data_IF_556529443842
#
_entry.id   IF_556529443842
#
_cell.length_a   1.000
_cell.length_b   1.000
_cell.length_c   1.000
_cell.angle_alpha   90.00
_cell.angle_beta   90.00
_cell.angle_gamma   90.00
#
_symmetry.space_group_name_H-M   'P 1'
#
loop_
_entity.id
_entity.type
_entity.pdbx_description
1 polymer ?
#
# COMPACT_ATOMS: atom_id res chain seq x y z
N UNK A 1 -11.50 11.65 45.95
CA UNK A 1 -9.95 12.46 43.73
C UNK A 1 -10.87 12.82 43.19
N UNK A 2 -11.34 13.83 42.82
CA UNK A 2 -12.11 14.24 41.73
C UNK A 2 -11.73 13.00 40.11
N UNK A 3 -12.66 12.92 39.44
CA UNK A 3 -11.98 11.94 38.33
C UNK A 3 -11.05 12.41 37.17
N UNK A 4 -11.17 14.02 37.61
CA UNK A 4 -9.97 14.27 36.70
C UNK A 4 -8.54 14.29 37.25
N UNK A 5 -8.50 14.06 38.39
CA UNK A 5 -7.29 14.00 39.13
C UNK A 5 -6.38 12.29 38.99
N UNK A 6 -7.51 11.48 38.85
CA UNK A 6 -7.37 10.21 38.71
C UNK A 6 -6.86 9.76 37.21
N UNK A 7 -7.77 10.78 36.31
CA UNK A 7 -7.27 10.26 34.76
C UNK A 7 -5.77 11.13 35.26
N UNK A 8 -5.36 12.27 35.67
CA UNK A 8 -4.43 12.52 35.14
C UNK A 8 -2.83 11.88 35.88
N UNK A 9 -3.35 11.31 37.03
CA UNK A 9 -2.71 10.31 37.85
C UNK A 9 -1.81 8.99 36.64
N UNK A 10 -3.10 8.62 36.43
CA UNK A 10 -2.73 7.32 35.33
C UNK A 10 -2.07 7.60 34.40
N UNK A 11 -2.58 8.80 33.71
CA UNK A 11 -1.43 8.76 32.98
C UNK A 11 0.51 9.34 32.90
N UNK A 12 0.11 10.28 34.37
CA UNK A 12 1.37 10.10 35.33
C UNK A 12 2.36 8.65 34.89
N UNK A 13 1.49 7.94 35.67
CA UNK A 13 2.19 6.03 35.95
C UNK A 13 2.49 5.56 34.83
N UNK A 14 1.68 6.05 33.70
CA UNK A 14 1.88 5.27 32.42
C UNK A 14 3.21 6.15 31.60
N UNK A 15 2.97 7.18 31.77
CA UNK A 15 4.38 8.05 31.12
C UNK A 15 5.55 7.50 31.68
N UNK A 16 5.86 7.29 33.25
CA UNK A 16 7.27 6.93 34.21
C UNK A 16 7.23 5.70 34.02
N UNK A 17 6.13 4.77 33.76
CA UNK A 17 6.90 3.18 33.13
C UNK A 17 7.00 3.00 31.64
N UNK A 18 6.50 4.29 30.71
CA UNK A 18 7.41 3.97 29.15
C UNK A 18 8.51 4.76 29.19
N UNK A 19 8.79 5.93 30.38
CA UNK A 19 10.09 6.20 30.27
C UNK A 19 11.11 4.79 30.66
N UNK A 20 10.76 4.66 32.34
CA UNK A 20 11.56 3.46 32.50
C UNK A 20 11.92 2.25 31.65
N UNK A 21 10.56 1.95 30.90
CA UNK A 21 11.06 0.87 29.78
C UNK A 21 11.98 1.19 28.93
N UNK A 22 11.85 2.23 28.53
CA UNK A 22 12.72 3.12 27.60
C UNK A 22 13.93 3.12 27.88
N UNK A 23 14.32 3.61 29.30
CA UNK A 23 15.70 3.57 29.88
C UNK A 23 16.52 2.17 29.79
N UNK A 24 15.79 1.57 30.80
CA UNK A 24 15.98 -0.46 30.33
C UNK A 24 16.41 -0.38 29.36
N UNK A 25 15.83 -0.35 28.19
CA UNK A 25 15.91 -1.18 26.84
C UNK A 25 17.41 -0.33 26.25
N UNK A 26 17.42 0.73 26.53
CA UNK A 26 18.75 1.25 25.82
C UNK A 26 19.94 1.01 26.72
N UNK A 27 19.51 0.82 27.95
CA UNK A 27 20.45 0.37 29.15
C UNK A 27 21.13 -1.07 28.39
N UNK A 28 20.08 -1.78 28.49
CA UNK A 28 20.66 -3.23 27.72
C UNK A 28 21.19 -3.37 26.76
N UNK A 29 20.74 -2.36 25.74
CA UNK A 29 21.40 -2.07 24.29
C UNK A 29 22.75 -1.41 25.05
N UNK A 30 22.93 -0.59 25.70
CA UNK A 30 24.67 -0.40 25.67
C UNK A 30 25.78 -1.56 25.91
N UNK A 31 24.97 -2.17 26.74
CA UNK A 31 26.03 -3.43 27.50
C UNK A 31 25.94 -4.75 26.94
N UNK A 32 25.06 -5.15 26.00
CA UNK A 32 24.70 -6.61 25.56
C UNK A 32 25.61 -6.60 24.45
N UNK A 33 26.87 -7.06 24.62
CA UNK A 33 27.83 -7.08 23.36
C UNK A 33 27.52 -8.42 22.42
N UNK A 34 27.01 -9.48 22.47
CA UNK A 34 26.90 -10.82 21.95
C UNK A 34 25.48 -10.55 21.09
N UNK A 35 25.00 -10.05 21.04
CA UNK A 35 24.05 -9.72 19.66
C UNK A 35 23.44 -9.57 19.34
N UNK A 36 23.85 -9.69 17.90
CA UNK A 36 23.64 -8.66 16.79
C UNK A 36 21.81 -7.53 16.86
N UNK A 37 20.90 -7.87 17.49
CA UNK A 37 20.00 -7.12 17.37
C UNK A 37 20.51 -5.36 18.50
N UNK A 38 21.31 -5.71 19.39
CA UNK A 38 21.36 -4.84 20.14
C UNK A 38 22.55 -3.80 19.41
N UNK A 39 23.64 -4.44 18.12
CA UNK A 39 24.51 -3.99 17.52
C UNK A 39 23.55 -2.73 16.38
N UNK A 40 22.80 -3.46 15.86
CA UNK A 40 21.45 -2.64 15.21
C UNK A 40 21.11 -1.47 15.59
N UNK A 41 20.79 -1.96 16.86
CA UNK A 41 20.06 -0.64 17.62
C UNK A 41 21.26 0.32 17.86
N UNK A 42 22.11 0.10 18.46
CA UNK A 42 23.06 1.37 18.56
C UNK A 42 23.69 2.17 17.56
N UNK A 43 23.48 1.37 16.12
CA UNK A 43 24.13 2.37 14.44
C UNK A 43 22.83 2.97 14.84
N UNK A 44 21.86 2.40 14.84
CA UNK A 44 20.18 3.46 14.49
C UNK A 44 20.79 4.65 15.62
N UNK A 45 20.77 4.56 16.62
CA UNK A 45 20.25 5.87 17.86
C UNK A 45 21.77 6.14 17.37
N UNK A 46 23.22 6.53 17.02
CA UNK A 46 24.25 6.63 17.37
C UNK A 46 24.76 6.89 18.36
N UNK A 47 24.75 5.47 19.07
CA UNK A 47 25.53 5.01 20.41
C UNK A 47 26.77 4.15 19.80
N UNK A 48 27.92 5.46 21.16
CA UNK A 48 29.37 4.18 20.55
C UNK A 48 29.27 3.02 21.01
N UNK A 49 29.70 2.45 20.17
CA UNK A 49 30.18 0.72 20.18
C UNK A 49 31.12 0.44 21.32
N UNK A 50 30.74 -0.41 21.94
CA UNK A 50 31.75 -1.16 23.26
C UNK A 50 33.25 -1.85 22.56
N UNK A 51 34.63 -1.40 22.90
CA UNK A 51 35.31 -1.93 22.00
C UNK A 51 35.25 -3.26 22.05
N UNK A 52 35.51 -4.33 21.22
CA UNK A 52 35.40 -5.49 20.87
C UNK A 52 33.88 -6.43 20.59
N UNK A 53 33.23 -5.54 20.01
CA UNK A 53 31.93 -5.24 19.58
C UNK A 53 31.26 -6.02 17.63
N UNK A 54 32.69 -5.90 17.29
CA UNK A 54 32.95 -6.56 15.94
C UNK A 54 32.40 -7.84 15.55
N UNK A 55 31.42 -8.39 15.14
CA UNK A 55 30.86 -9.82 14.90
C UNK A 55 32.39 -10.42 14.60
N UNK A 56 32.93 -11.31 15.07
CA UNK A 56 33.95 -12.47 14.81
C UNK A 56 33.47 -13.35 13.76
N UNK A 57 34.23 -13.12 12.25
CA UNK A 57 34.04 -14.20 11.56
C UNK A 57 34.36 -15.50 11.84
N UNK A 58 33.40 -16.18 11.58
CA UNK A 58 33.38 -17.90 11.78
C UNK A 58 34.63 -18.49 10.86
N UNK A 59 35.00 -18.88 11.77
CA UNK A 59 36.32 -19.62 11.73
C UNK A 59 35.94 -21.33 11.32
N UNK A 60 36.16 -21.74 9.82
CA UNK A 60 35.46 -23.04 9.81
C UNK A 60 37.02 -23.23 9.28
N UNK A 61 37.43 -24.93 10.07
CA UNK A 61 38.81 -25.44 9.76
C UNK A 61 39.02 -25.75 8.46
N UNK A 62 39.57 -25.78 7.12
CA UNK A 62 40.00 -26.81 6.03
C UNK A 62 40.74 -27.51 6.77
N UNK A 63 40.74 -29.11 6.37
CA UNK A 63 41.72 -30.56 6.48
C UNK A 63 42.25 -30.59 4.76
N UNK A 64 43.53 -29.99 5.08
CA UNK A 64 44.57 -30.66 3.68
C UNK A 64 44.86 -31.87 3.79
N UNK A 65 45.06 -32.43 2.64
CA UNK A 65 45.29 -33.88 2.83
C UNK A 65 47.16 -33.95 2.78
N UNK A 66 47.48 -35.31 3.40
CA UNK A 66 48.91 -35.51 4.05
C UNK A 66 49.94 -35.99 2.55
N UNK A 67 51.08 -34.97 2.24
CA UNK A 67 52.04 -35.65 1.96
C UNK A 67 53.35 -35.12 2.56
N UNK A 68 54.47 -36.13 2.81
CA UNK A 68 56.13 -35.34 3.58
C UNK A 68 56.81 -36.32 2.96
N UNK A 69 57.92 -36.10 3.00
CA UNK A 69 59.07 -35.20 3.86
C UNK A 69 60.10 -34.47 2.86
N UNK A 70 60.14 -33.15 3.60
CA UNK A 70 61.53 -32.47 4.32
C UNK A 70 60.88 -30.88 3.74
N UNK A 71 61.25 -29.98 4.58
CA UNK A 71 60.78 -29.06 5.85
C UNK A 71 59.84 -28.02 5.01
N UNK A 72 58.52 -28.00 5.41
CA UNK A 72 57.44 -27.54 4.48
C UNK A 72 57.78 -25.76 4.18
N UNK A 73 57.76 -25.65 3.57
CA UNK A 73 57.42 -24.11 3.09
C UNK A 73 56.21 -23.92 3.13
N UNK A 74 55.89 -23.11 3.68
CA UNK A 74 54.45 -22.80 4.16
C UNK A 74 53.20 -22.10 2.71
N UNK A 75 52.55 -22.65 2.08
CA UNK A 75 51.51 -22.87 1.03
C UNK A 75 51.68 -21.29 0.85
N UNK A 76 51.80 -20.69 -0.25
CA UNK A 76 50.78 -19.24 -0.72
C UNK A 76 49.61 -19.65 -0.60
N UNK A 77 48.95 -18.65 -0.67
CA UNK A 77 47.73 -18.96 -0.42
C UNK A 77 46.84 -18.67 -2.33
N UNK A 78 46.53 -20.27 -2.17
CA UNK A 78 45.77 -20.00 -3.90
C UNK A 78 44.81 -19.20 -3.03
N UNK A 79 44.89 -18.18 -3.49
CA UNK A 79 43.14 -17.24 -3.99
C UNK A 79 42.23 -17.82 -4.89
N UNK A 80 41.34 -18.84 -4.72
CA UNK A 80 40.02 -18.92 -5.38
C UNK A 80 39.41 -17.65 -5.43
N UNK A 81 39.44 -17.02 -6.77
CA UNK A 81 38.55 -15.91 -6.84
C UNK A 81 36.63 -16.54 -7.02
N UNK A 82 36.19 -16.79 -6.06
CA UNK A 82 34.95 -17.08 -5.87
C UNK A 82 34.52 -15.69 -6.47
N UNK A 83 33.17 -15.87 -8.12
CA UNK A 83 33.16 -14.81 -8.48
C UNK A 83 32.03 -14.25 -7.30
N UNK A 84 32.14 -13.25 -7.36
CA UNK A 84 31.56 -12.02 -6.31
C UNK A 84 30.28 -12.94 -6.29
N UNK A 85 29.21 -12.85 -4.66
CA UNK A 85 27.76 -13.10 -5.17
C UNK A 85 27.23 -12.11 -5.78
N UNK A 86 26.19 -12.65 -6.54
CA UNK A 86 25.58 -10.89 -7.44
C UNK A 86 24.70 -10.06 -6.22
N UNK A 87 25.93 -9.24 -6.17
CA UNK A 87 25.29 -8.05 -5.32
C UNK A 87 23.89 -7.94 -5.66
N UNK A 88 22.69 -8.16 -4.83
CA UNK A 88 21.16 -7.57 -4.97
C UNK A 88 21.02 -6.37 -5.99
N UNK A 89 20.25 -6.16 -6.93
CA UNK A 89 20.51 -4.95 -7.60
C UNK A 89 19.90 -4.23 -7.16
N UNK A 90 20.13 -2.92 -6.82
CA UNK A 90 19.57 -1.90 -6.49
C UNK A 90 18.40 -1.35 -6.96
N UNK A 91 17.56 -1.80 -6.64
CA UNK A 91 16.01 -1.30 -7.74
C UNK A 91 15.14 -0.20 -7.42
N UNK A 92 15.39 0.76 -8.03
CA UNK A 92 14.67 2.30 -7.50
C UNK A 92 12.95 1.95 -7.56
N UNK A 93 12.42 2.61 -6.58
CA UNK A 93 10.49 2.63 -6.50
C UNK A 93 9.94 2.92 -7.86
N UNK A 94 11.32 3.98 -8.38
CA UNK A 94 10.41 4.58 -10.11
C UNK A 94 10.44 3.19 -11.08
N UNK A 95 12.08 1.91 -10.77
CA UNK A 95 11.61 1.17 -11.85
C UNK A 95 10.81 0.21 -11.39
N UNK A 96 10.70 -0.49 -10.47
CA UNK A 96 9.66 -1.25 -9.87
C UNK A 96 8.16 -0.28 -10.15
N UNK A 97 7.95 0.49 -10.72
CA UNK A 97 6.14 0.66 -10.78
C UNK A 97 6.05 0.93 -12.47
N UNK A 98 7.47 0.88 -13.18
CA UNK A 98 7.76 1.09 -14.63
C UNK A 98 7.04 -1.11 -15.07
N UNK A 99 7.19 -1.84 -14.27
CA UNK A 99 7.62 -2.93 -14.17
C UNK A 99 6.35 -3.88 -13.55
N UNK A 100 5.06 -3.64 -14.51
CA UNK A 100 3.88 -4.48 -13.74
C UNK A 100 4.00 -5.85 -13.38
N UNK A 101 4.68 -6.55 -14.17
CA UNK A 101 4.81 -7.91 -13.78
C UNK A 101 5.71 -8.17 -12.83
N UNK A 102 6.28 -7.43 -12.05
CA UNK A 102 6.89 -7.09 -10.71
C UNK A 102 6.06 -7.17 -9.98
N UNK A 103 4.75 -6.54 -9.76
CA UNK A 103 3.97 -5.92 -8.58
C UNK A 103 3.26 -7.21 -8.25
N UNK A 104 2.98 -7.67 -6.91
CA UNK A 104 2.09 -8.67 -5.93
C UNK A 104 0.44 -8.54 -6.39
N UNK A 105 -0.09 -9.28 -6.73
CA UNK A 105 -1.64 -9.57 -6.89
C UNK A 105 -2.31 -9.02 -5.72
N UNK A 106 -1.95 -9.55 -4.22
CA UNK A 106 -2.41 -8.96 -2.72
C UNK A 106 -1.40 -8.01 -2.20
N UNK A 107 -2.17 -7.75 -0.92
CA UNK A 107 -0.95 -6.99 -0.35
C UNK A 107 -1.87 -7.03 1.00
N UNK A 108 -1.14 -7.16 2.46
CA UNK A 108 -1.69 -7.07 3.84
C UNK A 108 -1.57 -5.32 4.01
N UNK A 109 -3.29 -4.92 4.72
CA UNK A 109 -3.04 -3.76 5.65
C UNK A 109 -2.14 -3.86 6.86
N UNK A 110 -1.26 -2.88 6.93
CA UNK A 110 -0.52 -3.24 8.20
C UNK A 110 -0.75 -1.65 9.13
N UNK A 111 -1.53 -0.70 8.53
CA UNK A 111 -1.75 -0.01 9.67
C UNK A 111 -3.49 0.61 9.17
N UNK A 112 -4.41 1.10 9.96
CA UNK A 112 -5.89 1.49 9.98
C UNK A 112 -5.33 2.63 8.84
N UNK A 113 -6.67 2.40 8.08
CA UNK A 113 -6.84 3.24 6.98
C UNK A 113 -8.64 4.14 7.52
N UNK A 114 -8.35 5.38 7.41
CA UNK A 114 -9.84 5.95 7.84
C UNK A 114 -10.27 6.65 6.89
N UNK A 115 -11.87 6.84 6.31
CA UNK A 115 -11.81 7.51 5.03
C UNK A 115 -12.87 8.34 5.15
N UNK A 116 -13.40 9.45 4.95
CA UNK A 116 -14.05 9.91 5.02
C UNK A 116 -15.50 9.78 3.53
N UNK A 117 -16.42 9.53 3.77
CA UNK A 117 -17.33 9.33 2.80
C UNK A 117 -17.74 10.85 2.45
N UNK A 118 -17.86 10.95 0.89
CA UNK A 118 -18.64 12.53 0.02
C UNK A 118 -19.01 11.69 -0.65
N UNK A 119 -20.18 12.54 -1.03
CA UNK A 119 -20.98 12.55 -2.36
C UNK A 119 -21.61 13.65 -2.32
N UNK A 120 -21.38 15.13 -3.74
CA UNK A 120 -21.62 15.95 -3.90
C UNK A 120 -21.16 16.89 -2.75
N UNK A 121 -20.21 16.87 -2.65
CA UNK A 121 -19.72 17.47 -1.29
C UNK A 121 -20.48 18.19 0.05
N UNK A 122 -21.32 17.03 0.43
CA UNK A 122 -22.08 16.20 1.99
C UNK A 122 -21.29 15.09 2.54
N UNK A 123 -21.21 15.11 3.41
CA UNK A 123 -20.68 14.53 4.18
C UNK A 123 -21.43 13.23 4.81
N UNK A 124 -21.29 12.18 4.50
CA UNK A 124 -22.20 10.85 4.67
C UNK A 124 -21.59 9.73 5.62
N UNK A 125 -20.33 9.77 6.34
CA UNK A 125 -19.34 9.60 7.38
C UNK A 125 -18.30 9.20 7.07
N UNK A 126 -17.70 8.11 7.69
CA UNK A 126 -16.51 7.12 7.33
C UNK A 126 -16.22 5.99 7.58
N UNK A 127 -15.45 5.12 7.14
CA UNK A 127 -15.36 4.07 6.44
C UNK A 127 -14.35 3.52 7.23
N UNK A 128 -13.33 2.52 7.58
CA UNK A 128 -12.77 2.12 8.68
C UNK A 128 -11.98 0.70 8.08
N UNK A 129 -10.76 1.15 7.62
CA UNK A 129 -9.79 -0.76 7.40
C UNK A 129 -8.68 -0.50 8.54
N UNK A 130 -8.80 -1.70 8.88
CA UNK A 130 -8.36 -2.34 9.78
C UNK A 130 -7.22 -3.32 9.22
N UNK A 131 -5.89 -3.05 10.49
CA UNK A 131 -5.13 -3.96 10.39
C UNK A 131 -5.29 -5.72 9.89
N UNK A 132 -4.47 -5.90 8.78
CA UNK A 132 -4.87 -7.78 8.09
C UNK A 132 -6.06 -7.85 7.49
N UNK A 133 -6.51 -7.09 6.76
CA UNK A 133 -7.22 -6.85 5.51
C UNK A 133 -6.43 -7.12 4.17
N UNK A 134 -7.19 -7.92 3.16
CA UNK A 134 -6.15 -7.99 2.38
C UNK A 134 -6.46 -7.00 1.26
N UNK A 135 -5.69 -6.48 0.63
CA UNK A 135 -5.90 -5.50 -0.66
C UNK A 135 -5.44 -6.19 -1.78
N UNK A 136 -6.67 -6.61 -2.68
CA UNK A 136 -6.03 -7.21 -3.84
C UNK A 136 -5.55 -5.87 -4.83
N UNK A 137 -4.08 -6.09 -5.44
CA UNK A 137 -3.61 -5.15 -5.84
C UNK A 137 -4.01 -4.50 -7.55
N UNK A 138 -4.58 -3.73 -8.27
CA UNK A 138 -4.40 -2.97 -9.08
C UNK A 138 -3.04 -2.26 -9.97
N UNK A 139 -2.47 -1.68 -9.07
CA UNK A 139 -1.96 -0.98 -9.53
C UNK A 139 -0.79 -0.04 -8.29
N UNK A 140 0.68 -0.19 -8.15
CA UNK A 140 1.45 0.50 -7.72
C UNK A 140 1.73 1.64 -8.77
N UNK A 141 1.76 2.90 -8.07
CA UNK A 141 1.74 4.23 -8.50
C UNK A 141 3.37 5.08 -8.00
N UNK A 142 3.77 5.83 -9.18
CA UNK A 142 5.04 6.37 -8.61
C UNK A 142 5.03 7.07 -7.39
N UNK A 143 3.65 7.66 -7.14
CA UNK A 143 3.80 8.55 -5.63
C UNK A 143 3.74 7.80 -4.40
N UNK A 144 4.03 6.67 -4.91
CA UNK A 144 4.03 5.77 -3.33
C UNK A 144 2.64 5.28 -2.65
N UNK A 145 1.83 4.97 -3.68
CA UNK A 145 0.27 4.78 -3.34
C UNK A 145 0.14 3.28 -3.62
N UNK A 146 -0.75 2.49 -3.24
CA UNK A 146 -1.07 1.32 -3.35
C UNK A 146 -2.64 1.49 -4.27
N UNK A 147 -3.36 1.24 -5.10
CA UNK A 147 -4.06 1.38 -6.03
C UNK A 147 -5.01 -0.26 -6.03
N UNK A 148 -6.23 -0.58 -5.31
CA UNK A 148 -6.27 -2.00 -5.21
C UNK A 148 -7.61 -2.03 -4.56
N UNK A 149 -7.90 -3.26 -4.19
CA UNK A 149 -9.88 -2.94 -3.36
C UNK A 149 -9.39 -4.05 -2.09
N UNK A 150 -10.27 -3.87 -0.84
CA UNK A 150 -10.70 -4.73 -0.34
C UNK A 150 -12.28 -4.60 0.37
N UNK A 151 -12.39 -6.05 0.21
CA UNK A 151 -14.02 -6.50 0.07
C UNK A 151 -14.60 -6.05 -0.90
N UNK A 152 -13.99 -5.52 -1.91
CA UNK A 152 -14.68 -4.69 -2.98
C UNK A 152 -15.11 -3.19 -3.04
N UNK A 153 -14.00 -2.67 -2.17
CA UNK A 153 -14.22 -1.30 -2.13
C UNK A 153 -12.72 -0.90 -2.15
N UNK A 154 -12.48 0.01 -3.32
CA UNK A 154 -11.69 0.33 -3.98
C UNK A 154 -10.49 1.62 -2.92
N UNK A 155 -9.03 1.00 -2.36
CA UNK A 155 -8.81 1.64 -1.95
C UNK A 155 -7.37 2.60 -2.64
N UNK A 156 -7.02 3.41 -2.24
CA UNK A 156 -5.51 4.21 -2.85
C UNK A 156 -5.09 4.38 -1.45
N UNK A 157 -4.12 3.33 -1.09
CA UNK A 157 -3.37 3.18 0.16
C UNK A 157 -1.55 3.41 0.40
N UNK A 158 -1.17 4.40 1.23
CA UNK A 158 0.01 4.77 1.07
C UNK A 158 1.09 3.07 1.41
N UNK A 159 2.17 2.82 0.09
CA UNK A 159 2.92 2.03 0.49
C UNK A 159 3.07 1.15 1.74
N UNK A 160 3.24 2.08 2.26
CA UNK A 160 4.17 2.21 3.75
C UNK A 160 2.92 1.38 4.89
N UNK A 161 1.87 1.79 4.58
CA UNK A 161 0.37 1.33 5.28
C UNK A 161 0.14 -0.46 4.58
N UNK A 162 0.91 -0.80 3.88
CA UNK A 162 0.65 -1.94 3.43
C UNK A 162 1.85 -2.88 3.51
N UNK A 163 2.00 -4.39 3.13
CA UNK A 163 2.85 -5.30 3.71
C UNK A 163 4.07 -5.68 2.24
N UNK A 164 4.25 -4.41 1.73
CA UNK A 164 4.61 -4.31 0.00
C UNK A 164 5.98 -4.15 0.47
N UNK A 165 6.77 -3.79 1.34
CA UNK A 165 8.17 -3.64 1.28
C UNK A 165 8.49 -5.18 1.48
N UNK A 166 7.80 -5.98 3.13
CA UNK A 166 8.15 -7.19 3.53
C UNK A 166 8.39 -7.87 2.68
N UNK A 167 7.04 -7.81 1.50
CA UNK A 167 6.95 -9.04 0.80
C UNK A 167 7.58 -8.32 -0.38
N UNK A 168 8.49 -7.53 -1.02
CA UNK A 168 9.09 -6.99 -2.14
C UNK A 168 10.72 -8.19 -1.42
N UNK A 169 10.98 -7.72 -0.79
CA UNK A 169 12.20 -8.62 -0.24
C UNK A 169 12.48 -9.92 0.11
N UNK A 170 10.83 -10.40 0.46
CA UNK A 170 11.19 -11.76 0.63
C UNK A 170 10.67 -12.50 -0.90
N UNK A 171 9.94 -12.04 -1.65
CA UNK A 171 9.90 -12.62 -3.24
C UNK A 171 11.07 -12.25 -3.68
N UNK A 172 11.98 -11.41 -3.96
CA UNK A 172 12.81 -10.83 -4.60
C UNK A 172 14.11 -11.13 -3.64
N UNK A 173 14.16 -12.16 -2.65
CA UNK A 173 15.39 -12.44 -2.17
C UNK A 173 16.61 -12.06 -2.98
N UNK A 174 17.57 -12.01 -2.42
CA UNK A 174 19.06 -11.73 -3.58
C UNK A 174 18.94 -11.86 -4.88
N UNK A 175 18.20 -11.02 -5.22
CA UNK A 175 17.92 -10.28 -7.01
C UNK A 175 17.96 -9.13 -6.77
N UNK A 176 17.01 -8.63 -5.88
CA UNK A 176 16.65 -7.19 -6.21
C UNK A 176 16.25 -6.53 -4.77
N UNK A 177 17.05 -5.52 -4.64
CA UNK A 177 17.14 -4.77 -2.99
C UNK A 177 16.57 -2.99 -3.61
N UNK A 178 15.35 -2.75 -3.04
CA UNK A 178 14.61 -1.21 -2.95
C UNK A 178 14.51 -1.25 -1.30
N UNK A 179 14.53 0.07 -1.32
CA UNK A 179 14.49 0.81 0.18
C UNK A 179 13.12 1.49 0.61
N UNK A 180 12.74 1.48 1.84
CA UNK A 180 11.22 1.34 2.17
C UNK A 180 10.63 3.00 1.16
N UNK A 181 10.00 3.32 0.58
CA UNK A 181 9.12 4.83 -0.11
C UNK A 181 9.03 5.33 1.03
N UNK A 182 9.41 6.44 1.04
CA UNK A 182 8.87 7.46 2.20
C UNK A 182 8.60 8.04 1.69
N UNK A 183 6.97 8.37 1.43
CA UNK A 183 5.71 9.29 1.30
C UNK A 183 6.19 10.45 0.87
N UNK A 184 5.84 10.89 -0.60
CA UNK A 184 5.69 11.74 -0.85
C UNK A 184 4.13 12.29 -0.92
N UNK A 185 3.17 13.16 -0.63
CA UNK A 185 1.90 13.57 -0.40
C UNK A 185 2.12 13.70 -2.32
N UNK A 186 0.89 13.14 -2.97
CA UNK A 186 0.36 13.02 -4.22
C UNK A 186 0.74 14.22 -4.47
N UNK A 187 0.91 14.43 -5.50
CA UNK A 187 1.11 16.16 -6.52
C UNK A 187 -0.16 16.64 -6.81
N UNK A 188 -1.02 17.77 -6.21
CA UNK A 188 -1.93 17.79 -5.70
C UNK A 188 -2.36 18.72 -7.26
N UNK A 189 -2.60 18.18 -8.89
CA UNK A 189 -3.08 18.49 -10.11
C UNK A 189 -4.38 18.94 -9.92
N UNK A 190 -4.33 20.15 -10.00
CA UNK A 190 -5.47 21.05 -9.53
C UNK A 190 -5.76 21.25 -11.31
N UNK A 191 -6.57 20.15 -11.81
CA UNK A 191 -7.39 20.57 -13.25
C UNK A 191 -7.93 21.41 -12.85
N UNK A 192 -8.09 22.64 -13.63
CA UNK A 192 -8.92 23.97 -13.30
C UNK A 192 -10.13 23.53 -14.15
N UNK A 193 -10.81 23.26 -13.69
CA UNK A 193 -12.40 22.83 -14.41
C UNK A 193 -12.78 23.95 -15.42
N UNK A 194 -12.40 23.79 -16.75
CA UNK A 194 -12.55 24.46 -17.81
C UNK A 194 -13.98 24.39 -17.95
N UNK A 195 -14.95 23.48 -17.56
CA UNK A 195 -16.29 23.18 -18.16
C UNK A 195 -16.49 22.23 -19.38
N UNK A 196 -15.47 21.77 -19.27
CA UNK A 196 -14.70 20.95 -20.14
C UNK A 196 -15.33 19.07 -19.36
N UNK A 197 -14.76 18.88 -18.13
CA UNK A 197 -14.61 17.97 -17.11
C UNK A 197 -16.06 17.15 -17.34
N UNK A 198 -17.17 17.52 -16.83
CA UNK A 198 -18.10 17.17 -17.36
C UNK A 198 -18.37 16.71 -18.40
N UNK A 199 -18.25 17.05 -19.70
CA UNK A 199 -18.41 16.68 -21.02
C UNK A 199 -17.37 15.83 -20.82
N UNK A 200 -16.17 15.54 -20.71
CA UNK A 200 -15.21 13.90 -21.43
C UNK A 200 -15.55 13.07 -20.36
N UNK A 201 -15.99 13.30 -19.29
CA UNK A 201 -16.04 12.17 -17.94
C UNK A 201 -17.80 11.60 -18.65
N UNK A 202 -18.42 12.39 -18.70
CA UNK A 202 -20.21 11.53 -19.67
C UNK A 202 -19.60 10.83 -21.09
N UNK A 203 -18.94 11.62 -22.11
CA UNK A 203 -18.72 11.05 -22.95
C UNK A 203 -18.17 9.46 -22.75
N UNK A 204 -17.08 9.92 -21.96
CA UNK A 204 -16.25 9.00 -21.66
C UNK A 204 -16.96 7.76 -21.40
N UNK A 205 -17.63 7.79 -20.32
CA UNK A 205 -18.55 6.63 -19.66
C UNK A 205 -19.78 5.90 -20.36
N UNK A 206 -20.02 6.50 -21.10
CA UNK A 206 -21.28 6.83 -22.38
C UNK A 206 -20.31 5.40 -23.27
N UNK A 207 -19.18 5.79 -23.79
CA UNK A 207 -18.38 4.98 -25.02
C UNK A 207 -17.98 3.74 -23.82
N UNK A 208 -17.53 3.59 -23.03
CA UNK A 208 -16.91 2.69 -22.11
C UNK A 208 -17.81 1.54 -21.79
N UNK A 209 -19.37 2.11 -21.46
CA UNK A 209 -21.11 1.64 -21.42
C UNK A 209 -21.37 0.83 -22.75
N UNK A 210 -20.85 1.18 -23.53
CA UNK A 210 -21.11 0.73 -24.66
C UNK A 210 -20.79 -0.42 -25.51
N UNK A 211 -19.01 -0.12 -24.85
CA UNK A 211 -18.15 -1.29 -25.16
C UNK A 211 -18.88 -2.33 -24.23
N UNK A 212 -19.03 -2.44 -23.53
CA UNK A 212 -19.16 -3.60 -22.13
C UNK A 212 -20.68 -3.86 -21.90
N UNK A 213 -21.35 -3.44 -22.35
CA UNK A 213 -23.16 -3.60 -22.69
C UNK A 213 -24.08 -3.47 -23.45
N UNK A 214 -23.16 -3.35 -24.60
CA UNK A 214 -24.19 -3.22 -26.08
C UNK A 214 -24.90 -1.83 -26.21
N UNK A 215 -26.25 -2.43 -26.34
CA UNK A 215 -28.02 -1.38 -26.03
C UNK A 215 -27.78 -0.78 -24.85
N UNK A 216 -27.05 0.01 -24.85
CA UNK A 216 -27.32 1.01 -23.51
C UNK A 216 -27.57 2.68 -23.40
N UNK A 217 -27.93 3.12 -22.98
CA UNK A 217 -27.71 4.48 -22.45
C UNK A 217 -27.16 4.97 -21.45
N UNK A 218 -26.21 5.80 -20.46
CA UNK A 218 -25.49 6.43 -19.65
C UNK A 218 -25.95 7.67 -19.17
N UNK A 219 -26.54 8.12 -18.31
CA UNK A 219 -26.61 9.32 -17.66
C UNK A 219 -25.83 9.79 -16.41
N UNK A 220 -25.29 10.42 -15.80
CA UNK A 220 -25.38 11.36 -14.55
C UNK A 220 -26.39 11.96 -13.94
N UNK A 221 -27.54 11.74 -13.05
CA UNK A 221 -28.51 12.34 -12.25
C UNK A 221 -28.15 13.19 -11.75
N UNK A 222 -29.04 14.05 -10.70
CA UNK A 222 -28.71 14.35 -9.61
C UNK A 222 -28.84 13.69 -8.20
N UNK A 223 -29.07 12.35 -8.57
CA UNK A 223 -28.90 11.15 -7.49
C UNK A 223 -28.21 9.84 -7.67
N UNK A 224 -28.00 9.47 -8.61
CA UNK A 224 -27.51 8.28 -9.11
C UNK A 224 -27.06 8.43 -10.64
N UNK A 225 -25.76 7.69 -10.92
CA UNK A 225 -25.63 7.13 -11.94
C UNK A 225 -26.63 6.08 -12.66
N UNK A 226 -26.94 6.58 -13.80
CA UNK A 226 -27.80 5.99 -14.56
C UNK A 226 -27.52 5.11 -15.86
N UNK A 227 -27.85 3.93 -16.01
CA UNK A 227 -27.60 2.88 -16.84
C UNK A 227 -29.04 2.58 -17.47
N UNK A 228 -29.31 2.71 -18.38
CA UNK A 228 -30.94 2.10 -18.78
C UNK A 228 -30.06 1.02 -19.98
N UNK A 229 -30.68 -0.37 -20.16
CA UNK A 229 -29.80 -1.37 -20.79
C UNK A 229 -31.10 -2.33 -21.26
N UNK A 230 -30.63 -3.06 -22.61
CA UNK A 230 -31.23 -3.83 -23.38
C UNK A 230 -30.00 -5.29 -23.06
N UNK A 231 -29.87 -5.72 -22.26
CA UNK A 231 -29.45 -6.99 -22.34
C UNK A 231 -29.68 -8.15 -23.64
N UNK A 232 -28.45 -8.57 -24.50
CA UNK A 232 -28.70 -9.53 -25.67
C UNK A 232 -28.83 -10.90 -25.27
N UNK A 233 -28.64 -11.39 -23.73
CA UNK A 233 -28.75 -13.00 -23.63
C UNK A 233 -29.39 -12.86 -22.24
N UNK A 234 -30.49 -14.43 -22.53
CA UNK A 234 -31.19 -15.01 -21.36
C UNK A 234 -30.29 -15.73 -19.89
N UNK A 235 -29.17 -15.14 -20.16
CA UNK A 235 -27.57 -15.49 -19.07
C UNK A 235 -28.70 -15.21 -17.72
N UNK A 236 -28.62 -15.40 -15.98
CA UNK A 236 -28.78 -14.94 -15.09
C UNK A 236 -27.83 -13.69 -14.91
N UNK A 237 -28.21 -12.48 -15.11
CA UNK A 237 -27.40 -11.53 -15.30
C UNK A 237 -27.49 -10.63 -13.45
N UNK A 238 -26.51 -10.75 -12.26
CA UNK A 238 -26.22 -9.60 -11.44
C UNK A 238 -26.27 -8.36 -11.00
N UNK A 239 -27.64 -7.80 -11.76
CA UNK A 239 -27.70 -6.37 -11.62
C UNK A 239 -27.11 -5.58 -10.67
N UNK A 240 -26.68 -6.27 -9.61
CA UNK A 240 -26.22 -5.30 -8.34
C UNK A 240 -24.76 -5.18 -9.01
N UNK A 241 -23.96 -6.52 -9.08
CA UNK A 241 -22.73 -6.32 -9.65
C UNK A 241 -22.44 -5.48 -10.58
N UNK A 242 -23.11 -5.65 -11.66
CA UNK A 242 -23.21 -4.28 -12.89
C UNK A 242 -23.11 -3.21 -12.10
N UNK A 243 -24.35 -2.85 -11.29
CA UNK A 243 -24.20 -1.47 -11.12
C UNK A 243 -23.15 -1.20 -10.14
N UNK A 244 -22.67 -1.84 -9.75
CA UNK A 244 -21.49 -2.07 -8.40
C UNK A 244 -20.29 -1.37 -9.88
N UNK A 245 -20.16 -2.41 -10.66
CA UNK A 245 -19.02 -2.57 -11.37
C UNK A 245 -18.71 -0.76 -12.08
N UNK A 246 -19.83 -0.37 -12.34
CA UNK A 246 -20.51 1.12 -13.39
C UNK A 246 -20.11 2.01 -12.32
N UNK A 247 -20.84 1.76 -11.15
CA UNK A 247 -19.81 2.99 -10.03
C UNK A 247 -18.58 3.34 -9.70
N UNK A 248 -17.83 2.13 -9.73
CA UNK A 248 -16.53 1.53 -10.12
C UNK A 248 -15.84 2.42 -10.80
N UNK A 249 -15.70 2.30 -12.16
CA UNK A 249 -15.19 2.45 -13.25
C UNK A 249 -15.19 3.97 -13.23
N UNK A 250 -16.77 4.83 -12.88
CA UNK A 250 -16.75 5.88 -12.86
C UNK A 250 -16.06 6.89 -11.91
N UNK A 251 -16.22 6.50 -10.86
CA UNK A 251 -15.49 7.12 -9.77
C UNK A 251 -13.81 6.77 -9.92
N UNK A 252 -13.17 6.16 -10.44
CA UNK A 252 -12.03 5.38 -11.00
C UNK A 252 -11.75 6.73 -12.32
N UNK A 253 -12.49 7.27 -13.18
CA UNK A 253 -12.39 7.97 -14.23
C UNK A 253 -12.20 9.59 -13.69
N UNK A 254 -13.35 9.86 -12.64
CA UNK A 254 -13.43 10.74 -11.61
C UNK A 254 -12.17 11.12 -11.27
N UNK A 255 -11.71 10.39 -10.57
CA UNK A 255 -10.32 10.44 -9.35
C UNK A 255 -9.26 10.42 -10.60
N UNK A 256 -8.70 9.88 -11.74
CA UNK A 256 -8.14 10.41 -12.93
C UNK A 256 -7.88 12.06 -13.54
N UNK A 257 -8.88 12.38 -13.16
CA UNK A 257 -9.13 13.65 -13.51
C UNK A 257 -9.05 14.59 -12.19
N UNK A 258 -9.08 14.43 -11.47
CA UNK A 258 -8.68 15.44 -10.46
C UNK A 258 -9.84 15.77 -8.92
N UNK A 259 -11.02 14.60 -9.95
CA UNK A 259 -12.50 14.89 -8.65
C UNK A 259 -12.27 14.47 -7.16
N UNK A 260 -12.88 14.74 -6.54
CA UNK A 260 -12.56 14.40 -4.83
C UNK A 260 -14.01 13.16 -4.08
N UNK A 261 -14.64 13.17 -5.26
CA UNK A 261 -15.86 12.39 -5.10
C UNK A 261 -15.81 10.89 -4.97
N UNK A 262 -16.23 10.20 -3.97
CA UNK A 262 -15.15 9.21 -3.55
C UNK A 262 -16.84 7.96 -3.11
N UNK A 263 -17.72 8.11 -3.42
CA UNK A 263 -19.08 7.22 -3.30
C UNK A 263 -19.74 7.98 -4.36
N UNK A 264 -20.44 6.51 -5.60
CA UNK A 264 -21.42 6.69 -6.18
C UNK A 264 -22.36 5.64 -6.45
N UNK A 265 -23.86 6.39 -6.15
CA UNK A 265 -24.68 5.08 -6.29
C UNK A 265 -24.88 4.80 -7.61
N UNK A 266 -25.57 3.62 -8.26
CA UNK A 266 -25.82 3.39 -9.55
C UNK A 266 -27.01 2.61 -9.81
N UNK A 267 -28.10 2.91 -11.04
CA UNK A 267 -29.25 2.49 -10.71
C UNK A 267 -29.16 1.63 -12.46
N UNK A 268 -29.51 0.41 -12.41
CA UNK A 268 -29.49 -0.03 -13.75
C UNK A 268 -31.33 -0.57 -14.12
N UNK A 269 -31.98 0.45 -15.39
CA UNK A 269 -32.84 0.39 -15.76
C UNK A 269 -32.99 -0.93 -17.26
N UNK A 270 -34.19 -1.23 -17.20
CA UNK A 270 -34.27 -2.12 -18.30
C UNK A 270 -34.97 -1.09 -20.00
N UNK A 271 -34.42 -0.52 -20.90
CA UNK A 271 -34.21 -0.27 -21.80
C UNK A 271 -35.28 -0.32 -22.51
N UNK A 272 -36.01 -1.19 -22.27
CA UNK A 272 -37.30 -1.40 -23.09
C UNK A 272 -38.95 -1.01 -22.38
N UNK A 273 -38.88 -1.25 -21.27
CA UNK A 273 -39.97 -1.21 -19.86
C UNK A 273 -39.68 0.65 -19.39
N UNK A 274 -38.39 0.28 -18.99
CA UNK A 274 -37.68 1.49 -18.33
C UNK A 274 -38.15 0.73 -16.45
N UNK A 275 -37.93 -0.58 -16.37
CA UNK A 275 -38.81 -1.32 -15.04
C UNK A 275 -36.87 -0.73 -14.42
N UNK A 276 -36.99 -0.86 -13.09
CA UNK A 276 -35.58 -0.72 -11.70
C UNK A 276 -35.30 -2.48 -12.17
N UNK A 277 -33.88 -2.60 -12.38
CA UNK A 277 -33.62 -3.88 -12.70
C UNK A 277 -32.35 -4.00 -11.85
N UNK A 278 -31.66 -3.41 -11.10
CA UNK A 278 -30.90 -3.31 -9.79
C UNK A 278 -30.07 -2.01 -9.30
N UNK A 279 -29.99 -2.04 -8.25
CA UNK A 279 -29.43 -0.59 -7.46
C UNK A 279 -27.67 -1.48 -7.26
N UNK A 280 -26.74 -0.66 -7.32
CA UNK A 280 -25.87 -0.71 -6.94
C UNK A 280 -24.70 0.51 -6.10
N UNK A 281 -24.15 0.51 -5.60
CA UNK A 281 -23.29 1.60 -5.01
C UNK A 281 -21.58 0.83 -4.64
N UNK A 282 -21.10 1.92 -5.34
CA UNK A 282 -18.96 1.67 -4.94
C UNK A 282 -18.88 3.07 -4.03
N UNK A 283 -17.98 2.35 -3.19
CA UNK A 283 -17.13 3.39 -2.55
C UNK A 283 -15.51 3.73 -2.27
N UNK A 284 -15.34 4.49 -3.00
CA UNK A 284 -13.21 4.34 -3.16
C UNK A 284 -13.24 5.10 -1.98
N UNK A 285 -12.02 4.57 -0.91
CA UNK A 285 -11.70 5.67 0.26
C UNK A 285 -11.00 5.83 -0.13
N UNK A 286 -10.45 7.04 -0.58
CA UNK A 286 -9.93 8.41 -0.99
C UNK A 286 -8.57 8.79 -0.92
N UNK A 287 -7.64 9.00 -1.58
CA UNK A 287 -6.54 9.73 -1.81
C UNK A 287 -6.56 10.73 0.09
N UNK A 288 -5.13 10.51 0.38
CA UNK A 288 -4.70 11.10 1.66
C UNK A 288 -4.37 12.80 1.05
N UNK A 289 -5.75 13.76 1.37
CA UNK A 289 -5.50 15.26 1.62
C UNK A 289 -5.34 15.16 3.07
N UNK A 290 -4.27 14.92 4.09
CA UNK A 290 -4.62 15.18 5.69
C UNK A 290 -2.49 15.73 5.42
N UNK A 291 -2.14 17.36 5.47
CA UNK A 291 -2.31 17.80 6.81
C UNK A 291 -2.83 19.26 6.82
N UNK A 292 -4.24 19.63 6.66
CA UNK A 292 -4.50 21.04 7.38
C UNK A 292 -5.47 20.66 8.63
N UNK A 293 -4.46 21.33 9.46
CA UNK A 293 -4.54 22.13 11.01
C UNK A 293 -4.38 21.58 12.20
N UNK A 294 -3.13 21.65 12.57
CA UNK A 294 -2.84 22.40 13.53
C UNK A 294 -1.38 23.55 13.45
#
# INVERSE_FOLDING_TARGET
MSPQKVALLKMFVMFAVLIAGAVFFFNWAKKDTKTQFAYEVREVIGMEHPLGSEPEPVVVVVPEPVVVPEPVPEPEPVVEVVAPRPLAIEMSYADFVRQPDLWPETLELTLETSVQILYRERDFGTMRFVPGLILEVDKVLASKEIVGSVNGNYLIVPAEKTSLMPWFHDTYRGKYFMRYPGVMPSAVGAAVDDGRFHIDLLEGMRKWCYINFGDCTFDITDDALVLRWRPEEDAPIDFRAEARTIAREYLKWQAERGATDNYAPCEIYDLSSGRLSGIGSFFVPSFVAQEFQQ
#
